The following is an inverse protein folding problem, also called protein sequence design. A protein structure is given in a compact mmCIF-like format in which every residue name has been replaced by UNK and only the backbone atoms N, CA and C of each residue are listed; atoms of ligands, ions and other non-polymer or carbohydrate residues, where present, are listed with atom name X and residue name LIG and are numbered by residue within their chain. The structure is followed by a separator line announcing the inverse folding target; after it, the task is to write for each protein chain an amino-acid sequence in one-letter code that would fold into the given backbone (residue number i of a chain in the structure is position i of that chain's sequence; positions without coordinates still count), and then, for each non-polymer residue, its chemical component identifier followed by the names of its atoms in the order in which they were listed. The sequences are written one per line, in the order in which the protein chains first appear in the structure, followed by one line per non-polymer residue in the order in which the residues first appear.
data_IF_112164575817
#
_entry.id   IF_112164575817
#
_cell.length_a   1.000
_cell.length_b   1.000
_cell.length_c   1.000
_cell.angle_alpha   90.00
_cell.angle_beta   90.00
_cell.angle_gamma   90.00
#
_symmetry.space_group_name_H-M   'P 1'
#
loop_
_entity.id
_entity.type
_entity.pdbx_description
1 polymer ?
#
# COMPACT_ATOMS: atom_id res chain seq x y z
N UNK A 1 101.24 61.56 -68.27
CA UNK A 1 99.69 61.09 -68.60
C UNK A 1 99.10 61.10 -66.81
N UNK A 2 98.21 61.46 -66.72
CA UNK A 2 97.81 62.10 -64.99
C UNK A 2 97.21 60.73 -64.66
N UNK A 3 97.49 60.10 -63.03
CA UNK A 3 97.10 59.56 -61.87
C UNK A 3 95.99 59.94 -61.93
N UNK A 4 95.89 60.96 -61.23
CA UNK A 4 94.81 61.79 -60.76
C UNK A 4 93.79 62.34 -61.41
N UNK A 5 93.52 61.93 -62.97
CA UNK A 5 92.25 62.34 -63.44
C UNK A 5 91.43 60.68 -63.65
N UNK A 6 91.59 59.82 -63.70
CA UNK A 6 91.36 58.54 -63.46
C UNK A 6 90.66 58.10 -62.16
N UNK A 7 91.28 58.66 -61.09
CA UNK A 7 90.90 58.29 -59.58
C UNK A 7 89.46 59.21 -59.16
N UNK A 8 89.89 60.57 -59.71
CA UNK A 8 88.67 61.86 -59.78
C UNK A 8 87.11 61.12 -60.81
N UNK A 9 87.36 60.58 -62.13
CA UNK A 9 86.33 59.85 -62.71
C UNK A 9 85.66 58.57 -61.13
N UNK A 10 86.77 57.52 -60.79
CA UNK A 10 86.17 56.41 -60.27
C UNK A 10 85.50 56.88 -58.70
N UNK A 11 85.60 58.27 -58.05
CA UNK A 11 85.20 58.57 -56.89
C UNK A 11 83.45 59.36 -57.45
N UNK A 12 83.62 59.81 -58.57
CA UNK A 12 82.54 60.67 -59.14
C UNK A 12 81.52 59.23 -59.45
N UNK A 13 81.68 58.36 -59.77
CA UNK A 13 81.29 57.21 -60.19
C UNK A 13 80.74 56.31 -59.03
N UNK A 14 81.59 55.69 -58.08
CA UNK A 14 81.17 55.50 -56.67
C UNK A 14 80.74 56.22 -55.71
N UNK A 15 80.90 57.99 -56.04
CA UNK A 15 79.76 58.36 -54.74
C UNK A 15 78.03 58.38 -55.81
N UNK A 16 78.15 58.43 -56.68
CA UNK A 16 76.86 58.13 -57.64
C UNK A 16 75.88 56.99 -57.03
N UNK A 17 76.67 55.89 -57.41
CA UNK A 17 76.26 54.32 -57.29
C UNK A 17 75.62 54.17 -55.36
N UNK A 18 76.78 55.01 -54.77
CA UNK A 18 76.34 54.86 -53.68
C UNK A 18 74.81 56.07 -53.32
N UNK A 19 74.56 57.17 -54.15
CA UNK A 19 73.85 57.97 -53.55
C UNK A 19 72.09 57.28 -53.69
N UNK A 20 72.25 56.68 -55.04
CA UNK A 20 71.44 55.54 -55.52
C UNK A 20 71.06 54.51 -55.01
N UNK A 21 72.43 53.44 -54.40
CA UNK A 21 72.09 52.82 -53.19
C UNK A 21 71.18 53.20 -52.09
N UNK A 22 71.47 54.19 -51.34
CA UNK A 22 71.05 54.65 -50.41
C UNK A 22 69.68 55.23 -50.60
N UNK A 23 69.30 56.34 -51.71
CA UNK A 23 67.70 56.42 -52.04
C UNK A 23 66.80 55.28 -52.23
N UNK A 24 67.44 53.46 -53.13
CA UNK A 24 66.89 52.64 -52.81
C UNK A 24 66.55 52.12 -51.83
N UNK A 25 67.26 52.14 -50.66
CA UNK A 25 67.36 51.74 -49.07
C UNK A 25 66.18 51.99 -48.44
N UNK A 26 66.45 53.34 -48.82
CA UNK A 26 65.58 54.12 -47.39
C UNK A 26 64.00 54.37 -48.24
N UNK A 27 63.74 54.29 -49.50
CA UNK A 27 62.22 54.04 -50.18
C UNK A 27 61.86 52.84 -49.76
N UNK A 28 62.94 51.67 -49.81
CA UNK A 28 62.72 50.43 -49.49
C UNK A 28 62.07 49.91 -48.18
N UNK A 29 62.78 50.55 -47.25
CA UNK A 29 62.44 50.35 -46.05
C UNK A 29 61.58 51.12 -45.63
N UNK A 30 60.84 52.44 -46.20
CA UNK A 30 59.88 52.97 -45.53
C UNK A 30 58.49 52.45 -46.27
N UNK A 31 58.90 51.68 -47.20
CA UNK A 31 57.68 51.14 -48.19
C UNK A 31 57.31 49.63 -47.37
N UNK A 32 58.53 48.93 -47.26
CA UNK A 32 58.31 47.84 -45.92
C UNK A 32 57.43 47.88 -44.69
N UNK A 33 58.47 49.08 -44.13
CA UNK A 33 58.00 49.93 -42.48
C UNK A 33 56.17 50.06 -42.48
N UNK A 34 55.86 50.59 -43.73
CA UNK A 34 54.24 50.79 -44.04
C UNK A 34 53.60 49.65 -44.02
N UNK A 35 54.22 48.43 -44.80
CA UNK A 35 52.96 47.24 -45.42
C UNK A 35 53.13 46.48 -43.59
N UNK A 36 54.16 46.51 -42.94
CA UNK A 36 54.20 46.23 -41.86
C UNK A 36 53.42 46.53 -40.85
N UNK A 37 53.42 48.00 -40.52
CA UNK A 37 52.46 49.07 -39.73
C UNK A 37 50.55 48.90 -40.48
N UNK A 38 50.54 48.75 -41.18
CA UNK A 38 49.22 48.13 -41.84
C UNK A 38 48.85 46.17 -41.58
N UNK A 39 49.59 45.63 -41.68
CA UNK A 39 49.47 43.90 -41.12
C UNK A 39 49.14 44.14 -39.75
N UNK A 40 49.90 44.57 -38.62
CA UNK A 40 49.82 44.62 -38.14
C UNK A 40 48.55 45.44 -37.12
N UNK A 41 48.24 46.61 -37.75
CA UNK A 41 46.94 46.75 -37.31
C UNK A 41 45.60 46.40 -38.01
N UNK A 42 45.67 45.48 -39.31
CA UNK A 42 44.82 44.35 -39.86
C UNK A 42 44.54 43.64 -39.00
N UNK A 43 45.74 43.33 -38.16
CA UNK A 43 45.39 41.83 -37.37
C UNK A 43 45.14 42.34 -35.67
N UNK A 44 45.42 43.37 -35.73
CA UNK A 44 44.75 44.12 -34.45
C UNK A 44 43.56 44.30 -34.24
N UNK A 45 42.83 44.65 -35.78
CA UNK A 45 41.71 44.85 -35.71
C UNK A 45 40.86 44.22 -35.83
N UNK A 46 41.21 42.17 -36.54
CA UNK A 46 40.62 41.34 -37.17
C UNK A 46 40.89 40.47 -35.52
N UNK A 47 41.34 40.91 -34.04
CA UNK A 47 41.38 40.25 -32.98
C UNK A 47 40.65 40.83 -32.11
N UNK A 48 40.57 42.24 -32.33
CA UNK A 48 39.01 43.08 -31.91
C UNK A 48 37.57 42.90 -32.62
N UNK A 49 37.63 42.66 -33.95
CA UNK A 49 35.97 42.13 -34.41
C UNK A 49 35.97 40.84 -33.90
N UNK A 50 36.72 39.93 -33.67
CA UNK A 50 36.48 38.54 -33.05
C UNK A 50 36.29 38.71 -31.91
N UNK A 51 36.71 39.13 -30.58
CA UNK A 51 36.42 39.58 -29.22
C UNK A 51 35.01 40.14 -29.01
N UNK A 52 35.06 41.05 -30.08
CA UNK A 52 33.25 41.73 -30.40
C UNK A 52 32.28 40.79 -30.87
N UNK A 53 32.93 39.60 -31.51
CA UNK A 53 31.33 38.52 -32.11
C UNK A 53 31.45 37.45 -30.41
N UNK A 54 32.30 37.30 -29.56
CA UNK A 54 32.28 36.68 -28.53
C UNK A 54 31.91 37.39 -27.09
N UNK A 55 31.14 38.89 -27.48
CA UNK A 55 30.60 39.12 -26.38
C UNK A 55 28.80 39.19 -26.23
N UNK A 56 28.61 38.32 -25.66
CA UNK A 56 27.04 38.46 -25.55
C UNK A 56 26.34 39.47 -24.88
N UNK A 57 25.84 39.74 -25.84
CA UNK A 57 24.85 41.00 -26.49
C UNK A 57 23.99 41.34 -25.36
N UNK A 58 23.41 42.07 -24.96
CA UNK A 58 22.24 42.22 -23.93
C UNK A 58 20.84 41.61 -24.09
N UNK A 59 20.66 41.51 -25.23
CA UNK A 59 19.50 40.37 -26.13
C UNK A 59 20.07 39.29 -25.05
N UNK A 60 21.25 38.61 -25.63
CA UNK A 60 21.20 37.11 -25.01
C UNK A 60 21.36 36.89 -23.66
N UNK A 61 21.88 38.37 -22.79
CA UNK A 61 21.54 38.52 -21.03
C UNK A 61 20.28 38.44 -20.94
N UNK A 62 19.33 38.90 -21.78
CA UNK A 62 17.91 39.00 -21.56
C UNK A 62 17.33 37.98 -21.33
N UNK A 63 17.44 37.25 -23.01
CA UNK A 63 17.25 35.67 -22.83
C UNK A 63 17.33 34.92 -22.07
N UNK A 64 18.51 34.95 -21.64
CA UNK A 64 19.46 34.04 -20.97
C UNK A 64 18.81 33.88 -19.12
N UNK A 65 18.64 35.48 -18.83
CA UNK A 65 17.48 35.72 -17.95
C UNK A 65 15.98 35.15 -17.90
N UNK A 66 15.41 35.31 -18.41
CA UNK A 66 14.12 34.81 -19.02
C UNK A 66 13.89 33.25 -19.08
N UNK A 67 14.70 32.59 -19.61
CA UNK A 67 14.72 31.12 -19.31
C UNK A 67 14.95 30.75 -17.83
N UNK A 68 15.61 31.52 -16.86
CA UNK A 68 16.15 30.88 -16.31
C UNK A 68 15.27 31.26 -15.21
N UNK A 69 14.31 32.37 -15.50
CA UNK A 69 13.35 32.87 -14.30
C UNK A 69 11.81 31.60 -14.73
N UNK A 70 11.99 31.17 -16.24
CA UNK A 70 10.78 30.27 -16.43
C UNK A 70 11.06 28.86 -15.61
N UNK A 71 12.52 28.74 -16.58
CA UNK A 71 12.77 27.16 -15.33
C UNK A 71 12.34 27.38 -13.90
N UNK A 72 13.14 28.17 -13.12
CA UNK A 72 12.85 28.48 -11.67
C UNK A 72 11.65 28.49 -11.14
N UNK A 73 10.69 28.70 -12.36
CA UNK A 73 9.19 28.92 -11.94
C UNK A 73 8.90 27.92 -12.46
N UNK A 74 9.11 26.68 -13.20
CA UNK A 74 8.42 25.42 -13.20
C UNK A 74 8.77 24.67 -12.38
N UNK A 75 10.51 24.70 -12.15
CA UNK A 75 10.60 24.03 -11.01
C UNK A 75 9.92 23.86 -9.75
N UNK A 76 9.67 25.60 -9.28
CA UNK A 76 9.17 25.82 -7.82
C UNK A 76 7.60 25.17 -7.85
N UNK A 77 6.83 25.22 -9.46
CA UNK A 77 5.37 24.47 -9.32
C UNK A 77 5.49 23.16 -9.38
N UNK A 78 6.38 22.81 -9.63
CA UNK A 78 6.72 21.17 -9.87
C UNK A 78 7.32 20.64 -8.43
N UNK A 79 7.91 21.36 -8.10
CA UNK A 79 8.23 20.82 -6.33
C UNK A 79 7.14 20.87 -5.13
N UNK A 80 6.51 22.19 -5.60
CA UNK A 80 5.24 22.24 -4.49
C UNK A 80 3.92 21.60 -4.82
N UNK A 81 3.80 20.93 -6.05
CA UNK A 81 2.81 19.49 -6.31
C UNK A 81 3.44 18.38 -6.15
N UNK A 82 4.94 18.07 -5.59
CA UNK A 82 5.35 17.27 -5.46
C UNK A 82 5.39 16.73 -3.62
N UNK A 83 5.69 18.32 -2.91
CA UNK A 83 5.30 18.14 -1.86
C UNK A 83 3.77 18.42 -1.14
N UNK A 84 3.13 18.87 -2.40
CA UNK A 84 1.31 18.58 -1.86
C UNK A 84 0.89 16.96 -2.02
N UNK A 85 1.64 16.36 -3.13
CA UNK A 85 1.42 14.80 -3.59
C UNK A 85 1.85 14.07 -2.02
N UNK A 86 3.30 14.44 -1.73
CA UNK A 86 3.66 14.09 -0.33
C UNK A 86 2.77 13.93 0.77
N UNK A 87 2.42 15.05 0.77
CA UNK A 87 1.22 15.36 2.08
C UNK A 87 0.82 14.60 2.03
N UNK A 88 -0.09 14.38 0.80
CA UNK A 88 -1.49 13.88 0.65
C UNK A 88 -1.46 12.05 0.92
N UNK A 89 -0.46 11.74 0.44
CA UNK A 89 -0.07 10.26 0.56
C UNK A 89 0.30 9.79 2.17
N UNK A 90 1.20 10.81 3.07
CA UNK A 90 1.67 10.70 4.19
C UNK A 90 0.33 10.62 4.84
N UNK A 91 -0.52 11.51 4.61
CA UNK A 91 -1.93 11.95 5.35
C UNK A 91 -3.35 10.36 5.29
N UNK A 92 -2.80 10.05 3.69
CA UNK A 92 -3.97 8.79 3.66
C UNK A 92 -3.35 7.44 4.04
N UNK A 93 -1.69 6.95 4.46
CA UNK A 93 -1.03 6.25 5.21
C UNK A 93 -1.44 6.31 6.88
N UNK A 94 -1.44 7.88 7.29
CA UNK A 94 -1.56 7.78 8.51
C UNK A 94 -2.92 7.37 8.84
N UNK A 95 -3.67 7.70 8.12
CA UNK A 95 -5.36 7.36 8.21
C UNK A 95 -5.14 5.47 8.21
N UNK A 96 -4.67 4.75 6.99
CA UNK A 96 -5.10 3.58 6.71
C UNK A 96 -4.13 2.58 8.26
N UNK A 97 -2.96 3.59 8.42
CA UNK A 97 -2.31 2.80 9.93
C UNK A 97 -3.14 2.72 11.21
N UNK A 98 -3.89 3.84 11.59
CA UNK A 98 -4.90 4.25 12.37
C UNK A 98 -6.04 2.86 12.33
N UNK A 99 -6.03 2.54 10.80
CA UNK A 99 -7.67 2.19 10.81
C UNK A 99 -7.35 0.30 10.73
N UNK A 100 -6.05 0.15 10.62
CA UNK A 100 -5.03 -0.50 10.82
C UNK A 100 -5.36 -1.48 12.18
N UNK A 101 -4.94 -0.46 13.17
CA UNK A 101 -4.97 -0.67 14.56
C UNK A 101 -6.26 -0.83 15.30
N UNK A 102 -7.41 -0.01 14.46
CA UNK A 102 -8.87 -0.04 14.43
C UNK A 102 -9.30 -2.14 14.54
N UNK A 103 -9.54 -2.03 13.58
CA UNK A 103 -9.83 -3.07 12.44
C UNK A 103 -9.68 -4.55 12.72
N UNK A 104 -7.99 -4.73 13.20
CA UNK A 104 -7.45 -6.03 13.26
C UNK A 104 -7.91 -6.21 14.55
N UNK A 105 -7.55 -5.93 16.14
CA UNK A 105 -8.18 -6.08 17.19
C UNK A 105 -9.53 -6.81 16.97
N UNK A 106 -10.44 -6.08 16.61
CA UNK A 106 -11.67 -6.46 16.28
C UNK A 106 -12.23 -7.44 15.47
N UNK A 107 -11.39 -7.69 14.15
CA UNK A 107 -11.25 -8.73 13.49
C UNK A 107 -11.07 -10.10 14.69
N UNK A 108 -9.96 -9.96 14.73
CA UNK A 108 -9.60 -11.25 15.79
C UNK A 108 -10.64 -11.24 16.88
N UNK A 109 -11.20 -9.95 16.94
CA UNK A 109 -12.33 -11.06 18.95
C UNK A 109 -13.74 -11.50 18.33
N UNK A 110 -14.20 -10.87 16.73
CA UNK A 110 -15.27 -11.02 16.73
C UNK A 110 -15.26 -12.68 15.56
N UNK A 111 -14.02 -13.00 15.34
CA UNK A 111 -13.53 -14.78 14.70
C UNK A 111 -13.35 -15.17 16.11
N UNK A 112 -12.76 -14.89 17.22
CA UNK A 112 -12.98 -16.13 18.50
C UNK A 112 -13.71 -16.24 18.51
N UNK A 113 -14.99 -14.89 19.15
CA UNK A 113 -16.10 -14.99 19.71
C UNK A 113 -17.00 -16.40 19.12
N UNK A 114 -16.77 -16.15 17.43
CA UNK A 114 -17.64 -16.89 16.75
C UNK A 114 -17.06 -18.62 16.80
N UNK A 115 -15.75 -18.89 16.57
CA UNK A 115 -15.51 -19.81 17.09
C UNK A 115 -15.72 -20.41 17.99
N UNK A 116 -15.35 -19.99 19.22
CA UNK A 116 -15.54 -20.53 20.50
C UNK A 116 -17.40 -20.89 20.41
N UNK A 117 -18.20 -20.05 19.83
CA UNK A 117 -19.81 -20.16 19.80
C UNK A 117 -20.56 -21.43 19.19
N UNK A 118 -19.58 -21.52 18.25
CA UNK A 118 -19.28 -23.06 17.63
C UNK A 118 -19.34 -23.76 18.11
N UNK A 119 -17.97 -24.04 18.48
CA UNK A 119 -17.53 -25.24 19.14
C UNK A 119 -18.41 -25.82 20.63
N UNK A 120 -18.96 -24.22 21.21
CA UNK A 120 -19.76 -24.86 22.25
C UNK A 120 -20.99 -25.38 21.99
N UNK A 121 -21.40 -24.71 20.59
CA UNK A 121 -22.27 -25.87 20.47
C UNK A 121 -22.69 -26.95 19.80
N UNK A 122 -21.10 -27.49 19.73
CA UNK A 122 -20.74 -28.41 18.72
C UNK A 122 -20.87 -29.43 20.26
N UNK A 123 -19.90 -29.25 21.32
CA UNK A 123 -20.12 -29.79 22.52
C UNK A 123 -21.36 -30.44 23.10
N UNK A 124 -22.34 -29.01 23.16
CA UNK A 124 -23.59 -29.08 24.08
C UNK A 124 -24.46 -30.72 22.68
N UNK A 125 -24.21 -30.40 20.96
CA UNK A 125 -24.77 -30.97 20.31
C UNK A 125 -24.31 -32.59 20.40
N UNK A 126 -23.13 -32.94 20.84
CA UNK A 126 -22.54 -34.13 21.38
C UNK A 126 -23.11 -34.74 23.07
N UNK A 127 -23.92 -33.80 23.61
CA UNK A 127 -24.25 -34.00 24.69
C UNK A 127 -22.97 -34.24 25.71
N UNK A 128 -21.61 -33.76 25.77
CA UNK A 128 -20.91 -33.48 26.53
C UNK A 128 -20.94 -32.83 27.42
N UNK A 129 -21.81 -31.49 27.19
CA UNK A 129 -22.15 -30.03 28.49
C UNK A 129 -23.42 -29.81 28.44
N UNK A 130 -24.53 -30.71 28.24
CA UNK A 130 -25.67 -30.49 28.93
C UNK A 130 -25.93 -30.16 30.21
N UNK A 131 -25.95 -28.94 30.94
CA UNK A 131 -25.88 -29.17 32.57
C UNK A 131 -26.90 -29.01 33.04
N UNK A 132 -28.13 -29.41 32.47
CA UNK A 132 -29.29 -29.26 33.26
C UNK A 132 -30.13 -30.46 32.83
N UNK A 133 -30.87 -30.91 33.51
CA UNK A 133 -31.40 -32.87 33.61
C UNK A 133 -33.07 -31.55 33.68
N UNK A 134 -33.56 -31.71 32.08
CA UNK A 134 -34.70 -31.14 32.67
C UNK A 134 -35.68 -31.94 33.23
N UNK A 135 -35.61 -33.68 33.33
CA UNK A 135 -36.27 -34.57 34.22
C UNK A 135 -36.45 -34.44 35.20
N UNK A 136 -35.80 -33.32 35.82
CA UNK A 136 -36.02 -33.17 37.35
C UNK A 136 -36.42 -31.75 37.65
N UNK A 137 -36.80 -30.64 36.78
CA UNK A 137 -37.44 -29.73 36.76
C UNK A 137 -39.21 -30.11 37.18
N UNK A 138 -39.63 -28.67 37.59
CA UNK A 138 -40.79 -29.08 38.08
C UNK A 138 -41.62 -28.13 36.51
N UNK A 139 -42.99 -28.05 36.19
CA UNK A 139 -43.84 -27.48 35.53
C UNK A 139 -43.49 -25.57 36.26
N UNK A 140 -43.82 -25.32 36.77
CA UNK A 140 -43.43 -23.93 37.07
C UNK A 140 -41.47 -23.56 36.65
N UNK A 141 -40.73 -24.60 36.83
CA UNK A 141 -39.13 -23.85 36.78
C UNK A 141 -39.48 -24.01 34.80
N UNK A 142 -39.89 -24.89 34.55
CA UNK A 142 -39.92 -25.13 32.67
C UNK A 142 -40.65 -23.86 32.38
N UNK A 143 -41.68 -23.66 32.75
CA UNK A 143 -42.22 -22.54 32.37
C UNK A 143 -41.49 -20.67 32.61
N UNK A 144 -40.84 -20.89 33.97
CA UNK A 144 -39.89 -19.91 34.47
C UNK A 144 -38.78 -19.97 32.86
N UNK A 145 -38.28 -20.65 33.27
CA UNK A 145 -37.11 -21.39 31.97
C UNK A 145 -37.41 -20.32 30.38
N UNK A 146 -38.52 -21.36 29.90
CA UNK A 146 -39.29 -20.83 28.43
C UNK A 146 -39.66 -19.22 28.43
N UNK A 147 -39.65 -18.39 29.69
CA UNK A 147 -39.93 -17.39 29.50
C UNK A 147 -38.67 -16.06 29.30
N UNK A 148 -37.35 -17.04 29.93
CA UNK A 148 -36.33 -16.17 29.71
C UNK A 148 -35.38 -16.79 28.55
N UNK A 149 -35.86 -17.85 28.10
CA UNK A 149 -35.03 -17.96 27.04
C UNK A 149 -35.89 -17.94 25.63
N UNK A 150 -36.88 -17.26 25.51
CA UNK A 150 -36.76 -16.50 24.21
C UNK A 150 -38.06 -17.74 23.30
N UNK A 151 -38.71 -18.20 24.24
CA UNK A 151 -39.75 -19.17 23.34
C UNK A 151 -41.19 -18.74 22.57
N UNK A 152 -40.94 -18.91 21.60
CA UNK A 152 -43.25 -18.44 21.11
C UNK A 152 -44.02 -19.07 22.00
N UNK A 153 -44.90 -18.04 22.01
CA UNK A 153 -46.14 -18.75 23.01
C UNK A 153 -46.72 -20.08 22.51
N UNK A 154 -46.92 -20.17 21.22
CA UNK A 154 -47.01 -21.48 20.31
C UNK A 154 -46.14 -22.62 21.47
N UNK A 155 -45.12 -22.95 20.73
CA UNK A 155 -44.26 -23.72 21.67
C UNK A 155 -43.79 -23.70 22.65
N UNK A 156 -44.29 -22.85 24.27
CA UNK A 156 -44.78 -22.95 25.24
C UNK A 156 -45.65 -23.63 25.38
N UNK A 157 -47.02 -23.54 24.44
CA UNK A 157 -48.05 -24.58 24.76
C UNK A 157 -47.87 -25.82 24.44
N UNK A 158 -47.42 -26.12 23.19
CA UNK A 158 -46.80 -27.45 23.34
C UNK A 158 -46.45 -28.45 24.05
N UNK A 159 -45.48 -27.24 24.12
CA UNK A 159 -44.22 -28.02 25.53
C UNK A 159 -44.86 -28.78 26.67
N UNK A 160 -45.80 -27.52 27.19
CA UNK A 160 -46.72 -27.44 28.67
C UNK A 160 -47.93 -28.52 28.78
N UNK A 161 -48.78 -28.38 27.24
CA UNK A 161 -49.65 -29.62 27.44
C UNK A 161 -48.95 -31.48 26.74
N UNK A 162 -47.81 -31.19 26.42
CA UNK A 162 -46.97 -32.50 26.26
C UNK A 162 -47.02 -33.24 27.70
N UNK A 163 -46.31 -32.24 28.30
CA UNK A 163 -45.77 -32.37 29.29
C UNK A 163 -46.33 -32.84 30.63
N UNK A 164 -47.60 -32.25 30.67
CA UNK A 164 -48.37 -33.23 31.71
C UNK A 164 -48.85 -34.42 31.51
N UNK A 165 -48.70 -34.71 30.32
CA UNK A 165 -49.56 -36.23 29.34
C UNK A 165 -48.02 -37.26 29.78
N UNK A 166 -46.93 -36.61 28.85
CA UNK A 166 -45.67 -37.60 28.77
C UNK A 166 -44.80 -36.58 29.27
N UNK A 167 -44.35 -36.60 30.16
CA UNK A 167 -42.56 -35.40 30.70
C UNK A 167 -41.71 -35.72 29.68
N UNK A 168 -41.73 -36.67 29.32
CA UNK A 168 -39.99 -37.26 28.20
C UNK A 168 -40.04 -36.49 27.30
N UNK A 169 -41.60 -36.82 26.52
CA UNK A 169 -41.80 -36.25 25.24
C UNK A 169 -41.71 -34.71 25.32
N UNK A 170 -42.14 -34.09 26.45
CA UNK A 170 -42.15 -32.66 26.83
C UNK A 170 -40.43 -32.31 26.98
N UNK A 171 -40.05 -33.03 27.33
CA UNK A 171 -38.28 -32.57 27.46
C UNK A 171 -37.51 -32.63 26.17
N UNK A 172 -38.44 -34.02 25.64
CA UNK A 172 -37.33 -33.65 24.06
C UNK A 172 -38.02 -32.73 23.50
N UNK A 173 -39.22 -32.42 23.17
CA UNK A 173 -39.95 -31.12 22.23
C UNK A 173 -39.30 -30.05 22.62
N UNK A 174 -38.96 -29.26 24.12
CA UNK A 174 -37.99 -28.07 24.85
C UNK A 174 -36.63 -28.62 24.44
N UNK A 175 -36.12 -29.62 24.57
CA UNK A 175 -34.55 -29.61 24.01
C UNK A 175 -34.34 -29.49 22.72
N UNK A 176 -35.33 -30.04 21.66
CA UNK A 176 -35.45 -29.82 20.16
C UNK A 176 -35.15 -27.91 20.18
N UNK A 177 -36.45 -27.43 20.62
CA UNK A 177 -36.43 -26.10 20.28
C UNK A 177 -35.44 -25.17 20.87
N UNK A 178 -35.08 -26.11 22.01
CA UNK A 178 -33.87 -25.01 22.83
C UNK A 178 -32.37 -24.98 21.65
N UNK A 179 -32.27 -26.26 21.42
CA UNK A 179 -31.29 -26.43 20.29
C UNK A 179 -30.99 -25.35 19.03
N UNK A 180 -32.27 -25.18 18.38
CA UNK A 180 -32.94 -24.15 17.38
C UNK A 180 -32.69 -22.66 17.61
N UNK A 181 -33.40 -22.68 18.76
CA UNK A 181 -32.50 -21.28 19.42
C UNK A 181 -31.27 -20.71 19.60
N UNK A 182 -30.63 -21.73 20.12
CA UNK A 182 -29.04 -21.23 20.25
C UNK A 182 -28.54 -21.21 18.59
N UNK A 183 -28.41 -22.63 18.08
CA UNK A 183 -28.58 -22.42 16.91
C UNK A 183 -28.83 -21.02 15.86
N UNK A 184 -29.71 -20.57 16.14
CA UNK A 184 -30.38 -19.47 15.41
C UNK A 184 -29.41 -18.29 16.01
N UNK A 185 -28.98 -18.47 17.45
CA UNK A 185 -27.98 -17.11 18.19
C UNK A 185 -26.46 -17.27 17.43
N UNK A 186 -26.02 -18.35 17.40
CA UNK A 186 -24.86 -18.75 16.76
C UNK A 186 -24.67 -18.34 15.51
N UNK A 187 -25.99 -18.57 14.86
CA UNK A 187 -25.68 -18.17 12.87
C UNK A 187 -25.64 -16.62 13.24
N UNK A 188 -26.41 -15.95 14.16
CA UNK A 188 -26.16 -14.26 14.01
C UNK A 188 -24.87 -13.88 14.64
N UNK A 189 -24.05 -14.10 15.69
CA UNK A 189 -22.48 -14.32 15.53
C UNK A 189 -21.65 -14.46 14.23
N UNK A 190 -21.70 -15.78 13.69
CA UNK A 190 -21.52 -15.78 12.50
C UNK A 190 -21.84 -14.82 11.64
N UNK A 191 -22.93 -14.52 11.26
CA UNK A 191 -23.10 -13.28 10.30
C UNK A 191 -22.73 -11.71 10.38
N UNK A 192 -22.26 -11.46 11.69
CA UNK A 192 -21.86 -10.79 12.65
C UNK A 192 -20.31 -10.49 12.38
N UNK A 193 -19.55 -11.87 12.45
CA UNK A 193 -17.95 -11.44 11.99
C UNK A 193 -17.95 -11.82 10.33
N UNK A 194 -18.98 -12.26 9.97
CA UNK A 194 -18.57 -12.17 8.17
C UNK A 194 -18.70 -10.89 7.77
N UNK A 195 -19.51 -10.32 8.26
CA UNK A 195 -20.40 -8.74 7.88
C UNK A 195 -18.86 -7.95 8.17
N UNK A 196 -19.04 -7.92 9.50
CA UNK A 196 -17.64 -6.95 10.15
C UNK A 196 -16.34 -7.27 8.96
N UNK A 197 -15.99 -8.80 8.52
CA UNK A 197 -15.03 -8.52 7.73
C UNK A 197 -14.91 -8.31 6.43
N UNK A 198 -16.04 -8.51 5.48
CA UNK A 198 -16.55 -8.18 4.44
C UNK A 198 -16.70 -6.29 4.48
N UNK A 199 -17.05 -5.77 5.53
CA UNK A 199 -17.47 -4.33 5.25
C UNK A 199 -15.72 -3.63 5.52
N UNK A 200 -14.81 -4.26 6.28
CA UNK A 200 -13.50 -3.39 6.52
C UNK A 200 -12.61 -4.56 5.95
N UNK A 201 -12.73 -5.43 4.66
CA UNK A 201 -11.81 -5.78 3.98
C UNK A 201 -10.63 -5.42 3.09
N UNK A 202 -10.65 -3.57 2.92
CA UNK A 202 -9.83 -2.99 2.04
C UNK A 202 -8.54 -2.45 3.19
N UNK A 203 -9.15 -2.56 4.76
CA UNK A 203 -7.89 -2.19 5.67
C UNK A 203 -6.97 -3.69 5.99
N UNK A 204 -7.15 -4.83 5.40
CA UNK A 204 -6.95 -6.14 6.05
C UNK A 204 -5.91 -6.11 4.70
N UNK A 205 -4.49 -6.92 4.95
CA UNK A 205 -3.46 -7.60 4.24
C UNK A 205 -3.88 -8.54 3.17
N UNK A 206 -3.36 -9.16 2.39
CA UNK A 206 -3.89 -10.53 1.36
C UNK A 206 -3.81 -11.34 2.31
N UNK A 207 -3.07 -11.52 3.21
CA UNK A 207 -2.41 -12.44 3.65
C UNK A 207 -3.62 -12.51 4.97
N UNK A 208 -3.75 -11.48 5.77
CA UNK A 208 -5.28 -11.90 6.80
C UNK A 208 -6.59 -12.07 5.88
N UNK A 209 -6.61 -11.26 4.72
CA UNK A 209 -7.55 -11.73 4.07
C UNK A 209 -7.98 -12.93 4.09
N UNK A 210 -6.62 -13.87 3.57
CA UNK A 210 -7.15 -15.12 3.06
C UNK A 210 -7.15 -15.83 4.50
N UNK A 211 -6.59 -15.81 5.74
CA UNK A 211 -6.98 -16.24 6.69
C UNK A 211 -8.09 -16.10 7.39
N UNK A 212 -8.73 -15.00 7.39
CA UNK A 212 -9.41 -14.95 7.97
C UNK A 212 -10.68 -15.54 6.91
N UNK A 213 -11.07 -15.16 5.81
CA UNK A 213 -12.30 -15.90 5.12
C UNK A 213 -11.82 -17.42 5.21
N UNK A 214 -11.11 -18.13 5.17
CA UNK A 214 -10.56 -19.27 5.61
C UNK A 214 -11.25 -19.84 6.83
N UNK A 215 -11.08 -18.76 8.08
CA UNK A 215 -11.94 -19.42 9.29
C UNK A 215 -13.34 -19.31 9.15
N UNK A 216 -13.47 -17.57 8.36
CA UNK A 216 -15.45 -17.44 8.51
C UNK A 216 -15.90 -18.80 7.76
N UNK A 217 -14.97 -19.43 6.43
CA UNK A 217 -15.78 -20.29 5.44
C UNK A 217 -15.77 -21.60 6.67
N UNK A 218 -15.09 -21.82 7.37
CA UNK A 218 -14.98 -23.19 8.17
C UNK A 218 -15.90 -23.03 9.10
N UNK A 219 -15.72 -22.17 10.04
CA UNK A 219 -16.98 -21.91 10.81
C UNK A 219 -17.88 -22.30 10.80
N UNK A 220 -18.68 -21.50 9.14
CA UNK A 220 -19.67 -21.83 8.40
C UNK A 220 -19.93 -23.44 8.41
N UNK A 221 -19.29 -24.06 7.52
CA UNK A 221 -19.71 -25.25 7.20
C UNK A 221 -19.41 -26.38 9.25
N UNK A 222 -18.90 -26.14 9.96
CA UNK A 222 -19.36 -26.43 11.03
C UNK A 222 -20.62 -26.54 11.44
N UNK A 223 -21.09 -25.22 11.47
CA UNK A 223 -21.99 -24.83 12.40
C UNK A 223 -23.19 -25.25 11.88
N UNK A 224 -23.27 -25.34 9.85
CA UNK A 224 -24.38 -25.93 8.92
C UNK A 224 -23.92 -27.29 9.27
N UNK A 225 -23.09 -28.35 9.44
CA UNK A 225 -22.97 -29.33 10.13
C UNK A 225 -23.58 -30.16 11.25
N UNK A 226 -24.03 -28.95 12.38
CA UNK A 226 -25.07 -28.76 13.34
C UNK A 226 -26.50 -28.31 13.35
N UNK A 227 -26.98 -28.15 12.31
CA UNK A 227 -28.08 -27.80 11.75
C UNK A 227 -28.69 -28.73 12.74
N UNK A 228 -29.70 -28.47 13.53
CA UNK A 228 -30.39 -29.16 14.42
C UNK A 228 -32.32 -29.97 13.31
N UNK A 229 -32.33 -29.29 12.21
CA UNK A 229 -33.30 -29.86 11.43
C UNK A 229 -32.64 -30.18 10.65
N UNK A 230 -31.60 -30.64 10.17
CA UNK A 230 -30.47 -31.74 9.23
C UNK A 230 -31.07 -32.51 9.49
N UNK A 231 -31.29 -33.20 8.22
CA UNK A 231 -32.28 -34.56 7.50
C UNK A 231 -31.08 -35.78 7.48
N UNK A 232 -29.45 -35.30 7.80
CA UNK A 232 -28.67 -36.62 7.98
C UNK A 232 -28.35 -36.99 9.24
N UNK A 233 -29.16 -37.24 9.98
CA UNK A 233 -29.17 -37.91 11.30
C UNK A 233 -30.08 -39.70 10.92
N UNK A 234 -30.02 -39.93 9.87
CA UNK A 234 -30.83 -41.25 10.10
C UNK A 234 -29.57 -42.40 9.78
N UNK A 235 -28.41 -41.97 9.03
CA UNK A 235 -27.36 -43.08 8.53
C UNK A 235 -26.54 -42.83 9.80
N UNK A 236 -25.88 -43.95 10.33
CA UNK A 236 -24.88 -44.26 11.45
C UNK A 236 -23.57 -44.21 10.31
N UNK A 237 -23.29 -44.44 9.73
CA UNK A 237 -22.33 -44.29 8.84
C UNK A 237 -21.54 -42.97 8.31
N UNK A 238 -22.80 -41.85 7.66
CA UNK A 238 -22.82 -41.03 8.03
C UNK A 238 -22.34 -39.59 8.46
N UNK A 239 -23.12 -40.27 9.97
CA UNK A 239 -23.02 -39.01 11.51
C UNK A 239 -21.04 -39.37 11.82
N UNK A 240 -20.65 -40.81 11.16
CA UNK A 240 -18.86 -40.71 12.00
C UNK A 240 -18.36 -40.19 10.63
N UNK A 241 -18.42 -40.22 9.50
CA UNK A 241 -17.89 -39.52 8.72
C UNK A 241 -18.20 -37.88 8.87
N UNK A 242 -19.44 -37.26 9.21
CA UNK A 242 -19.55 -36.17 9.33
C UNK A 242 -18.51 -35.75 10.61
N UNK A 243 -18.85 -36.61 11.71
CA UNK A 243 -17.51 -36.64 12.72
C UNK A 243 -16.36 -36.30 13.03
N UNK A 244 -15.31 -36.91 12.01
CA UNK A 244 -14.54 -37.07 11.25
C UNK A 244 -13.67 -35.86 10.74
N UNK A 245 -14.88 -35.40 9.73
CA UNK A 245 -14.75 -33.78 8.86
C UNK A 245 -14.86 -32.92 9.59
N UNK A 246 -15.70 -33.17 10.53
CA UNK A 246 -15.67 -31.82 11.75
C UNK A 246 -14.15 -31.53 12.95
N UNK A 247 -13.27 -33.03 13.33
CA UNK A 247 -12.56 -33.06 13.72
C UNK A 247 -11.40 -32.40 12.87
N UNK A 248 -11.48 -32.65 11.68
CA UNK A 248 -10.37 -32.23 10.62
C UNK A 248 -11.05 -30.69 11.06
N UNK A 249 -11.99 -30.34 10.38
CA UNK A 249 -12.15 -28.92 10.34
C UNK A 249 -11.62 -28.02 11.03
N UNK A 250 -12.01 -28.58 12.25
CA UNK A 250 -11.26 -28.06 14.21
C UNK A 250 -10.36 -27.74 14.09
N UNK A 251 -9.11 -28.82 13.49
CA UNK A 251 -8.24 -28.87 13.71
C UNK A 251 -7.46 -28.09 12.57
N UNK A 252 -8.21 -27.32 11.68
CA UNK A 252 -7.62 -26.79 10.57
C UNK A 252 -8.08 -25.22 11.13
N UNK A 253 -9.38 -24.93 11.72
CA UNK A 253 -9.91 -23.86 12.53
C UNK A 253 -8.38 -23.15 13.61
N UNK A 254 -7.73 -24.29 14.27
CA UNK A 254 -7.25 -24.02 15.15
C UNK A 254 -5.66 -23.49 14.99
N UNK A 255 -5.29 -24.19 14.16
CA UNK A 255 -4.11 -23.99 12.98
C UNK A 255 -4.37 -22.11 12.72
N UNK A 256 -5.49 -22.20 11.42
CA UNK A 256 -5.54 -20.93 11.39
C UNK A 256 -5.54 -19.77 12.24
N UNK A 257 -6.14 -19.92 13.29
CA UNK A 257 -6.78 -18.92 14.62
C UNK A 257 -5.02 -18.59 15.01
N UNK A 258 -4.43 -19.61 15.26
CA UNK A 258 -2.95 -19.29 15.61
C UNK A 258 -2.09 -18.33 14.57
N UNK A 259 -2.43 -18.83 13.10
CA UNK A 259 -1.79 -18.22 12.16
C UNK A 259 -2.07 -16.99 11.98
N UNK A 260 -3.66 -16.23 12.54
CA UNK A 260 -4.50 -15.48 12.44
C UNK A 260 -3.54 -14.52 13.21
N UNK A 261 -3.57 -14.80 14.70
CA UNK A 261 -3.06 -13.85 15.44
C UNK A 261 -1.34 -13.54 15.26
N UNK A 262 -0.81 -14.30 14.70
CA UNK A 262 1.02 -14.42 14.87
C UNK A 262 1.04 -13.15 13.05
N UNK A 263 0.07 -13.20 12.17
CA UNK A 263 0.12 -12.37 11.25
C UNK A 263 -0.45 -11.23 11.32
N UNK A 264 -1.55 -10.86 12.70
CA UNK A 264 -1.84 -9.50 12.89
C UNK A 264 -0.94 -8.92 13.86
N UNK A 265 0.27 -9.94 15.00
CA UNK A 265 0.60 -9.21 16.29
C UNK A 265 2.20 -8.84 15.02
N UNK A 266 2.23 -9.18 14.23
CA UNK A 266 3.50 -9.06 13.13
C UNK A 266 3.30 -8.19 12.84
N UNK A 267 2.09 -7.32 12.12
CA UNK A 267 1.98 -6.58 11.10
C UNK A 267 1.23 -5.38 11.80
N UNK A 268 1.54 -5.74 13.49
CA UNK A 268 0.84 -4.33 14.01
C UNK A 268 2.25 -3.89 14.72
N UNK A 269 3.29 -4.88 14.76
CA UNK A 269 4.53 -4.26 15.55
C UNK A 269 5.13 -3.87 14.57
N UNK A 270 5.33 -4.06 12.64
CA UNK A 270 6.24 -3.95 12.08
C UNK A 270 5.50 -2.07 11.56
N UNK A 271 4.28 -1.98 11.51
CA UNK A 271 4.24 -0.13 11.38
C UNK A 271 4.62 0.51 12.30
N UNK A 272 5.50 0.69 13.49
CA UNK A 272 6.30 1.64 14.81
C UNK A 272 7.22 1.58 14.22
N UNK A 273 8.31 0.71 12.73
CA UNK A 273 9.34 1.59 12.43
C UNK A 273 9.30 2.28 11.18
#
# INVERSE_FOLDING_TARGET
MSISVVWGAVVVLVGAIGLIAKSFLTSFSKETAKVVVALQNAEELAKATEKGKNLATKEDIKVITTLQESVKKTFQIEMEQQKAEISRISREYELYAVKKHEYYPELYKTIELCIEKVKDLELIGRRLESPLDFLTFTKEDITAYMTDKAFKPSEKELILSTWDVNKRLGVRDLEYILRRIEYSEVEEIHRTAERFYFSHRLYFSDEISVIANALIHNTYVLLFNLDPDSRFVVDPEYVEELRKANEEINTEIDKLRLELFEKLQKELKNTNE
#
